data_IF_221339288800
#
_entry.id   IF_221339288800
#
_cell.length_a   1.000
_cell.length_b   1.000
_cell.length_c   1.000
_cell.angle_alpha   90.00
_cell.angle_beta   90.00
_cell.angle_gamma   90.00
#
_symmetry.space_group_name_H-M   'P 1'
#
loop_
_entity.id
_entity.type
_entity.pdbx_description
1 polymer ?
2 non-polymer ?
3 water ?
#
# COMPACT_ATOMS: atom_id res chain seq x y z
N UNK A 24 11.87 8.03 -0.37
CA UNK A 24 12.88 8.66 0.52
C UNK A 24 12.36 9.91 1.21
N UNK A 25 11.21 10.43 0.77
CA UNK A 25 10.48 11.43 1.56
C UNK A 25 9.09 10.86 1.79
N UNK A 26 8.25 11.57 2.52
CA UNK A 26 6.95 11.02 2.88
C UNK A 26 5.99 10.96 1.67
N UNK A 27 6.26 11.77 0.63
CA UNK A 27 5.44 11.78 -0.59
C UNK A 27 5.42 10.44 -1.33
N UNK A 28 6.57 9.76 -1.42
CA UNK A 28 6.63 8.47 -2.11
C UNK A 28 5.79 7.38 -1.44
N UNK A 29 5.35 7.65 -0.20
CA UNK A 29 4.52 6.72 0.55
C UNK A 29 3.00 6.91 0.29
N UNK A 30 2.64 7.88 -0.55
CA UNK A 30 1.27 8.14 -1.02
C UNK A 30 0.30 8.55 0.07
N UNK A 31 0.82 9.18 1.12
CA UNK A 31 -0.02 9.69 2.19
C UNK A 31 -0.88 10.86 1.68
N UNK A 32 -2.02 11.04 2.33
CA UNK A 32 -2.90 12.16 2.04
C UNK A 32 -2.24 13.52 2.32
N UNK A 33 -2.68 14.53 1.60
CA UNK A 33 -2.10 15.84 1.74
C UNK A 33 -2.14 16.40 3.16
N UNK A 34 -3.29 16.27 3.86
CA UNK A 34 -3.31 16.76 5.25
C UNK A 34 -2.26 16.10 6.13
N UNK A 35 -2.03 14.80 5.92
CA UNK A 35 -1.02 14.10 6.72
C UNK A 35 0.42 14.55 6.35
N UNK A 36 0.70 14.65 5.06
CA UNK A 36 1.97 15.19 4.57
C UNK A 36 2.30 16.59 5.13
N UNK A 37 1.30 17.47 5.14
CA UNK A 37 1.43 18.85 5.66
C UNK A 37 1.64 18.87 7.16
N UNK A 38 0.94 17.98 7.87
CA UNK A 38 1.09 17.81 9.30
C UNK A 38 2.47 17.30 9.67
N UNK A 39 2.94 16.26 8.97
CA UNK A 39 4.30 15.72 9.19
C UNK A 39 5.34 16.83 9.05
N UNK A 40 5.25 17.58 7.96
CA UNK A 40 6.18 18.69 7.69
C UNK A 40 6.06 19.74 8.81
N UNK A 41 4.84 20.10 9.20
CA UNK A 41 4.65 21.09 10.26
C UNK A 41 5.24 20.62 11.60
N UNK A 42 5.13 19.32 11.86
CA UNK A 42 5.57 18.70 13.12
C UNK A 42 7.06 18.35 13.14
N UNK A 43 7.80 18.67 12.07
CA UNK A 43 9.24 18.44 12.04
C UNK A 43 9.71 17.12 11.43
N UNK A 44 8.80 16.36 10.83
CA UNK A 44 9.14 15.05 10.24
C UNK A 44 9.48 15.23 8.76
N UNK A 45 10.74 15.47 8.43
CA UNK A 45 11.09 15.78 7.03
C UNK A 45 11.35 14.57 6.13
N UNK A 46 12.04 13.55 6.67
CA UNK A 46 12.27 12.32 5.91
C UNK A 46 11.96 11.09 6.78
N UNK A 47 11.32 10.06 6.20
CA UNK A 47 11.01 8.85 6.98
C UNK A 47 12.24 8.06 7.40
N UNK A 48 12.15 7.50 8.60
CA UNK A 48 13.16 6.59 9.11
C UNK A 48 13.04 5.27 8.33
N UNK A 49 14.08 4.43 8.37
CA UNK A 49 13.99 3.10 7.73
C UNK A 49 12.71 2.28 8.04
N UNK A 50 12.28 2.24 9.30
CA UNK A 50 11.06 1.49 9.64
C UNK A 50 9.78 2.19 9.13
N UNK A 51 9.80 3.51 9.09
CA UNK A 51 8.69 4.28 8.57
C UNK A 51 8.55 4.03 7.07
N UNK A 52 9.66 4.07 6.32
CA UNK A 52 9.63 3.69 4.90
C UNK A 52 9.03 2.33 4.64
N UNK A 53 9.39 1.34 5.47
CA UNK A 53 8.92 -0.02 5.29
C UNK A 53 7.48 -0.22 5.72
N UNK A 54 7.13 0.29 6.90
CA UNK A 54 5.85 -0.10 7.53
C UNK A 54 4.66 0.71 7.04
N UNK A 55 4.86 1.99 6.74
CA UNK A 55 3.72 2.85 6.37
C UNK A 55 2.93 2.34 5.13
N UNK A 56 3.62 2.02 4.01
CA UNK A 56 2.84 1.50 2.86
C UNK A 56 2.07 0.22 3.17
N UNK A 57 2.68 -0.66 3.98
CA UNK A 57 2.07 -1.95 4.33
C UNK A 57 0.86 -1.72 5.23
N UNK A 58 0.96 -0.76 6.14
CA UNK A 58 -0.18 -0.28 6.94
C UNK A 58 -1.30 0.28 6.07
N UNK A 59 -0.97 1.12 5.09
CA UNK A 59 -1.97 1.68 4.16
C UNK A 59 -2.68 0.60 3.34
N UNK A 60 -1.98 -0.51 3.14
CA UNK A 60 -2.46 -1.69 2.42
C UNK A 60 -3.52 -2.48 3.20
N UNK A 61 -3.72 -2.16 4.48
CA UNK A 61 -4.71 -2.80 5.32
C UNK A 61 -4.26 -4.12 5.95
N UNK A 62 -2.97 -4.46 5.83
CA UNK A 62 -2.45 -5.70 6.39
C UNK A 62 -2.33 -5.69 7.94
N UNK A 63 -2.46 -6.84 8.58
CA UNK A 63 -2.09 -6.92 10.00
C UNK A 63 -0.57 -6.88 10.05
N UNK A 64 -0.02 -6.02 10.90
CA UNK A 64 1.44 -5.84 10.98
C UNK A 64 1.95 -6.13 12.36
N UNK A 65 3.10 -6.79 12.43
CA UNK A 65 3.92 -6.84 13.64
C UNK A 65 5.23 -6.10 13.33
N UNK A 66 5.42 -4.95 13.96
CA UNK A 66 6.57 -4.11 13.72
C UNK A 66 7.49 -4.28 14.93
N UNK A 67 8.62 -4.94 14.72
CA UNK A 67 9.59 -5.16 15.80
C UNK A 67 10.91 -4.44 15.48
N UNK A 68 11.22 -3.46 16.33
CA UNK A 68 12.42 -2.67 16.11
C UNK A 68 12.80 -1.97 17.41
N UNK A 69 14.10 -1.81 17.60
CA UNK A 69 14.63 -1.29 18.86
C UNK A 69 14.20 0.16 19.10
N UNK A 70 14.38 0.61 20.33
CA UNK A 70 14.04 1.99 20.66
C UNK A 70 14.85 2.94 19.76
N UNK A 71 14.26 4.07 19.43
CA UNK A 71 14.92 5.09 18.61
C UNK A 71 14.61 5.02 17.12
N UNK A 72 13.83 4.00 16.70
CA UNK A 72 13.57 3.73 15.29
C UNK A 72 12.38 4.50 14.69
N UNK A 73 11.52 5.06 15.53
CA UNK A 73 10.40 5.88 15.07
C UNK A 73 9.07 5.15 14.95
N UNK A 74 8.81 4.20 15.85
CA UNK A 74 7.65 3.33 15.78
C UNK A 74 6.31 4.04 16.10
N UNK A 75 6.30 5.01 17.01
CA UNK A 75 5.07 5.76 17.32
C UNK A 75 4.58 6.55 16.10
N UNK A 76 5.50 7.17 15.39
CA UNK A 76 5.12 7.90 14.19
C UNK A 76 4.71 6.96 13.06
N UNK A 77 5.19 5.71 13.07
CA UNK A 77 4.68 4.67 12.15
C UNK A 77 3.17 4.48 12.28
N UNK A 78 2.72 4.12 13.47
CA UNK A 78 1.30 3.78 13.61
C UNK A 78 0.42 5.03 13.69
N UNK A 79 1.00 6.14 14.13
CA UNK A 79 0.27 7.39 14.20
C UNK A 79 -0.05 7.87 12.77
N UNK A 80 0.91 7.71 11.86
CA UNK A 80 0.75 8.11 10.47
C UNK A 80 -0.24 7.20 9.73
N UNK A 81 -0.12 5.90 9.95
CA UNK A 81 -1.05 4.94 9.37
C UNK A 81 -2.46 5.29 9.86
N UNK A 82 -2.59 5.54 11.15
CA UNK A 82 -3.87 5.84 11.75
C UNK A 82 -4.50 7.09 11.15
N UNK A 83 -3.76 8.21 11.14
CA UNK A 83 -4.31 9.46 10.64
C UNK A 83 -4.66 9.37 9.14
N UNK A 84 -3.83 8.70 8.36
CA UNK A 84 -4.11 8.53 6.94
C UNK A 84 -5.38 7.70 6.66
N UNK A 85 -5.74 6.82 7.58
CA UNK A 85 -6.88 5.91 7.41
C UNK A 85 -8.20 6.56 7.83
N UNK A 86 -8.10 7.65 8.60
CA UNK A 86 -9.29 8.25 9.22
C UNK A 86 -10.22 8.91 8.21
N UNK A 87 -11.52 8.70 8.42
CA UNK A 87 -12.55 9.43 7.69
C UNK A 87 -12.93 10.61 8.60
N UNK A 88 -12.32 11.75 8.33
CA UNK A 88 -12.42 12.88 9.27
C UNK A 88 -13.86 13.39 9.43
N UNK A 89 -14.61 13.39 8.34
CA UNK A 89 -16.00 13.86 8.37
C UNK A 89 -16.94 12.94 9.14
N UNK A 90 -16.50 11.71 9.45
CA UNK A 90 -17.29 10.78 10.28
C UNK A 90 -16.86 10.87 11.74
N UNK A 91 -17.66 11.54 12.58
CA UNK A 91 -17.27 11.77 13.97
C UNK A 91 -17.69 10.55 14.81
N UNK A 92 -16.90 9.50 14.63
CA UNK A 92 -17.15 8.20 15.25
C UNK A 92 -15.79 7.62 15.54
N UNK A 93 -15.71 6.76 16.54
CA UNK A 93 -14.40 6.21 16.96
C UNK A 93 -14.00 5.10 16.00
N UNK A 94 -13.04 5.40 15.13
CA UNK A 94 -12.63 4.48 14.07
C UNK A 94 -11.34 3.72 14.39
N UNK A 95 -10.61 4.28 15.36
CA UNK A 95 -9.28 3.77 15.75
C UNK A 95 -9.17 3.69 17.27
N UNK A 96 -8.71 2.53 17.74
CA UNK A 96 -8.46 2.29 19.13
C UNK A 96 -7.00 1.92 19.34
N UNK A 97 -6.34 2.65 20.23
CA UNK A 97 -4.90 2.41 20.54
C UNK A 97 -4.71 2.12 22.03
N UNK A 98 -4.06 1.01 22.34
CA UNK A 98 -3.80 0.63 23.72
C UNK A 98 -2.32 0.81 24.09
N UNK A 99 -2.08 1.29 25.29
CA UNK A 99 -0.75 1.55 25.80
C UNK A 99 -0.65 0.98 27.20
N UNK A 100 0.54 0.50 27.58
CA UNK A 100 0.66 -0.16 28.86
C UNK A 100 0.74 0.75 30.11
N UNK A 101 1.03 2.03 29.90
CA UNK A 101 1.10 3.00 31.00
C UNK A 101 0.37 4.29 30.61
N UNK A 102 -0.07 5.02 31.63
CA UNK A 102 -0.64 6.38 31.48
C UNK A 102 0.25 7.32 30.66
N UNK A 103 1.53 7.35 31.00
CA UNK A 103 2.49 8.23 30.31
C UNK A 103 2.63 7.90 28.82
N UNK A 104 2.72 6.60 28.49
CA UNK A 104 2.82 6.18 27.09
C UNK A 104 1.53 6.57 26.30
N UNK A 105 0.36 6.39 26.90
CA UNK A 105 -0.91 6.78 26.25
C UNK A 105 -0.86 8.28 25.87
N UNK A 106 -0.35 9.12 26.79
CA UNK A 106 -0.26 10.56 26.52
C UNK A 106 0.80 10.90 25.49
N UNK A 107 1.93 10.18 25.53
CA UNK A 107 2.98 10.31 24.52
C UNK A 107 2.38 10.09 23.10
N UNK A 108 1.57 9.05 22.95
CA UNK A 108 0.87 8.73 21.70
C UNK A 108 -0.05 9.87 21.28
N UNK A 109 -0.87 10.35 22.21
CA UNK A 109 -1.76 11.46 21.96
C UNK A 109 -0.99 12.69 21.46
N UNK A 110 0.18 12.96 22.04
CA UNK A 110 0.98 14.09 21.62
C UNK A 110 1.46 14.01 20.17
N UNK A 111 1.92 12.83 19.77
CA UNK A 111 2.41 12.59 18.41
C UNK A 111 1.25 12.69 17.40
N UNK A 112 0.14 12.03 17.71
CA UNK A 112 -1.05 12.08 16.81
C UNK A 112 -1.57 13.51 16.67
N UNK A 113 -1.67 14.23 17.77
CA UNK A 113 -2.18 15.58 17.70
C UNK A 113 -1.18 16.55 17.01
N UNK A 114 0.11 16.27 17.07
CA UNK A 114 1.12 17.03 16.32
C UNK A 114 1.06 16.78 14.82
N UNK A 115 1.06 15.51 14.42
CA UNK A 115 0.99 15.14 13.02
C UNK A 115 -0.39 15.49 12.43
N UNK A 116 -1.42 15.50 13.28
CA UNK A 116 -2.78 15.76 12.85
C UNK A 116 -3.17 17.23 12.82
N UNK A 117 -2.18 18.11 13.01
CA UNK A 117 -2.42 19.53 13.22
C UNK A 117 -3.14 20.25 12.05
N UNK A 118 -3.03 19.71 10.84
CA UNK A 118 -3.73 20.28 9.67
C UNK A 118 -5.07 19.60 9.35
N UNK A 119 -5.52 18.73 10.23
CA UNK A 119 -6.78 18.02 10.06
C UNK A 119 -7.78 18.69 11.00
N UNK A 120 -8.52 19.63 10.46
CA UNK A 120 -9.43 20.43 11.22
C UNK A 120 -10.51 19.55 11.86
N UNK A 121 -10.76 19.74 13.14
CA UNK A 121 -11.77 18.94 13.86
C UNK A 121 -11.37 17.52 14.25
N UNK A 122 -10.10 17.16 14.06
CA UNK A 122 -9.58 15.89 14.61
C UNK A 122 -9.79 15.82 16.14
N UNK A 123 -10.35 14.72 16.59
CA UNK A 123 -10.66 14.49 17.98
C UNK A 123 -9.92 13.20 18.43
N UNK A 124 -8.86 13.39 19.20
CA UNK A 124 -8.09 12.26 19.74
C UNK A 124 -8.03 12.48 21.24
N UNK A 125 -8.42 11.46 22.00
CA UNK A 125 -8.63 11.57 23.46
C UNK A 125 -8.02 10.40 24.21
N UNK A 126 -7.52 10.70 25.40
CA UNK A 126 -6.85 9.71 26.27
C UNK A 126 -7.79 9.25 27.38
N UNK A 127 -7.90 7.94 27.55
CA UNK A 127 -8.81 7.29 28.51
C UNK A 127 -7.99 6.48 29.48
N UNK A 128 -7.79 7.05 30.67
CA UNK A 128 -6.99 6.45 31.73
C UNK A 128 -7.71 6.61 33.07
N UNK A 129 -7.24 5.91 34.08
CA UNK A 129 -7.84 5.99 35.42
C UNK A 129 -7.72 7.37 36.03
N UNK A 130 -8.64 7.67 36.94
CA UNK A 130 -8.62 8.91 37.72
C UNK A 130 -9.56 10.02 37.29
N UNK A 131 -10.09 9.89 36.08
CA UNK A 131 -11.14 10.77 35.58
C UNK A 131 -12.50 10.10 35.76
N UNK A 132 -13.52 10.87 36.15
CA UNK A 132 -14.85 10.27 36.34
C UNK A 132 -15.35 9.65 35.03
N UNK A 133 -16.00 8.50 35.13
CA UNK A 133 -16.51 7.80 33.95
C UNK A 133 -17.53 8.67 33.20
N UNK A 134 -18.24 9.53 33.94
CA UNK A 134 -19.21 10.43 33.29
C UNK A 134 -18.53 11.39 32.29
N UNK A 135 -17.32 11.82 32.64
CA UNK A 135 -16.56 12.70 31.79
C UNK A 135 -16.02 11.98 30.54
N UNK A 136 -15.56 10.74 30.71
CA UNK A 136 -15.19 9.94 29.57
C UNK A 136 -16.39 9.72 28.65
N UNK A 137 -17.56 9.44 29.24
CA UNK A 137 -18.76 9.24 28.41
C UNK A 137 -18.99 10.45 27.49
N UNK A 138 -18.92 11.67 28.06
CA UNK A 138 -19.14 12.89 27.29
C UNK A 138 -18.08 13.05 26.19
N UNK A 139 -16.83 12.76 26.54
CA UNK A 139 -15.70 12.93 25.60
C UNK A 139 -15.82 11.96 24.43
N UNK A 140 -16.34 10.77 24.69
CA UNK A 140 -16.46 9.73 23.67
C UNK A 140 -17.56 10.03 22.65
N UNK A 141 -18.40 11.01 22.95
CA UNK A 141 -19.39 11.49 21.96
C UNK A 141 -18.75 12.23 20.78
N UNK A 142 -17.50 12.68 20.92
CA UNK A 142 -16.78 13.37 19.85
C UNK A 142 -15.36 12.88 19.86
N UNK A 143 -15.11 11.73 19.24
CA UNK A 143 -13.81 11.08 19.39
C UNK A 143 -13.50 10.20 18.18
N UNK A 144 -12.58 10.62 17.33
CA UNK A 144 -12.13 9.82 16.20
C UNK A 144 -11.20 8.68 16.60
N UNK A 145 -10.27 9.01 17.52
CA UNK A 145 -9.22 8.08 17.94
C UNK A 145 -9.15 8.02 19.45
N UNK A 146 -9.41 6.83 20.00
CA UNK A 146 -9.35 6.60 21.44
C UNK A 146 -8.04 5.95 21.78
N UNK A 147 -7.28 6.55 22.71
CA UNK A 147 -6.01 6.04 23.20
C UNK A 147 -6.19 5.78 24.69
N UNK A 148 -5.88 4.59 25.18
CA UNK A 148 -5.99 4.39 26.61
C UNK A 148 -5.35 3.14 27.15
N UNK A 149 -5.52 2.92 28.45
CA UNK A 149 -5.03 1.70 29.04
C UNK A 149 -6.14 0.64 28.93
N UNK A 150 -5.73 -0.65 28.84
CA UNK A 150 -6.70 -1.73 28.65
C UNK A 150 -7.82 -1.79 29.70
N UNK A 151 -7.53 -1.56 30.99
CA UNK A 151 -8.60 -1.66 31.99
C UNK A 151 -9.69 -0.62 31.80
N UNK A 152 -9.27 0.63 31.59
CA UNK A 152 -10.23 1.71 31.39
C UNK A 152 -11.01 1.54 30.10
N UNK A 153 -10.34 1.17 29.01
CA UNK A 153 -11.02 0.94 27.74
C UNK A 153 -12.04 -0.20 27.85
N UNK A 154 -11.66 -1.30 28.49
CA UNK A 154 -12.61 -2.40 28.68
C UNK A 154 -13.88 -1.91 29.44
N UNK A 155 -13.68 -1.16 30.51
CA UNK A 155 -14.81 -0.63 31.29
C UNK A 155 -15.74 0.23 30.44
N UNK A 156 -15.14 1.09 29.61
CA UNK A 156 -15.92 2.00 28.75
C UNK A 156 -16.68 1.23 27.68
N UNK A 157 -16.09 0.16 27.15
CA UNK A 157 -16.80 -0.65 26.16
C UNK A 157 -17.94 -1.42 26.86
N UNK A 158 -17.66 -2.03 28.01
CA UNK A 158 -18.69 -2.73 28.81
C UNK A 158 -19.91 -1.85 29.14
N UNK A 159 -19.67 -0.58 29.45
CA UNK A 159 -20.75 0.38 29.70
C UNK A 159 -21.44 0.92 28.44
N UNK A 160 -20.92 0.59 27.25
CA UNK A 160 -21.32 1.15 25.94
C UNK A 160 -21.14 2.67 25.85
N UNK A 161 -20.18 3.18 26.62
CA UNK A 161 -19.77 4.56 26.50
C UNK A 161 -18.90 4.69 25.25
N UNK A 162 -18.06 3.66 25.00
CA UNK A 162 -17.35 3.49 23.75
C UNK A 162 -18.07 2.34 23.01
N UNK A 163 -18.90 2.68 22.04
CA UNK A 163 -19.46 1.69 21.14
C UNK A 163 -18.39 1.34 20.09
N UNK A 164 -17.96 0.08 20.05
CA UNK A 164 -16.82 -0.27 19.19
C UNK A 164 -17.21 -0.59 17.75
N UNK A 165 -18.48 -0.37 17.41
CA UNK A 165 -19.04 -0.67 16.09
C UNK A 165 -18.36 -0.07 14.87
N UNK A 166 -17.72 1.09 15.02
CA UNK A 166 -17.03 1.71 13.89
C UNK A 166 -15.52 1.56 13.92
N UNK A 167 -14.98 0.83 14.87
CA UNK A 167 -13.54 0.65 14.95
C UNK A 167 -13.11 -0.31 13.84
N UNK A 168 -12.20 0.17 13.00
CA UNK A 168 -11.63 -0.67 11.94
C UNK A 168 -10.10 -0.89 12.06
N UNK A 169 -9.49 -0.23 13.03
CA UNK A 169 -8.05 -0.28 13.25
C UNK A 169 -7.76 -0.33 14.75
N UNK A 170 -7.07 -1.39 15.15
CA UNK A 170 -6.81 -1.69 16.56
C UNK A 170 -5.28 -1.84 16.72
N UNK A 171 -4.69 -0.96 17.53
CA UNK A 171 -3.25 -0.85 17.63
C UNK A 171 -2.78 -1.13 19.07
N UNK A 172 -1.82 -2.05 19.20
CA UNK A 172 -1.16 -2.36 20.45
C UNK A 172 0.27 -1.78 20.47
N UNK A 173 0.45 -0.72 21.25
CA UNK A 173 1.77 -0.07 21.35
C UNK A 173 2.51 -0.69 22.55
N UNK A 174 3.80 -0.94 22.37
CA UNK A 174 4.62 -1.66 23.34
C UNK A 174 3.95 -2.96 23.70
N UNK A 175 3.74 -3.77 22.65
CA UNK A 175 2.91 -4.96 22.78
C UNK A 175 3.52 -6.01 23.70
N UNK A 176 4.86 -6.02 23.77
CA UNK A 176 5.58 -6.84 24.75
C UNK A 176 5.15 -6.49 26.19
N UNK A 177 5.16 -5.21 26.55
CA UNK A 177 4.70 -4.78 27.86
C UNK A 177 3.20 -5.02 28.13
N UNK A 178 2.36 -4.90 27.09
CA UNK A 178 0.93 -5.11 27.22
C UNK A 178 0.57 -6.56 27.53
N UNK A 179 1.33 -7.49 26.96
CA UNK A 179 0.94 -8.91 26.96
C UNK A 179 1.84 -9.81 27.81
N UNK A 180 2.79 -9.22 28.52
CA UNK A 180 3.68 -9.99 29.40
C UNK A 180 2.90 -10.53 30.64
N UNK A 181 3.50 -11.50 31.31
CA UNK A 181 2.92 -12.06 32.51
C UNK A 181 2.64 -10.95 33.49
N UNK A 182 1.45 -11.00 34.09
CA UNK A 182 1.04 -10.00 35.07
C UNK A 182 0.51 -8.72 34.44
N UNK A 183 0.39 -8.66 33.10
CA UNK A 183 -0.08 -7.43 32.43
C UNK A 183 -1.53 -7.56 31.93
N UNK A 184 -1.81 -7.15 30.71
CA UNK A 184 -3.20 -6.98 30.28
C UNK A 184 -3.75 -7.98 29.26
N UNK A 185 -3.22 -9.19 29.19
CA UNK A 185 -3.69 -10.15 28.19
C UNK A 185 -5.19 -10.45 28.30
N UNK A 186 -5.70 -10.63 29.52
CA UNK A 186 -7.11 -10.94 29.66
C UNK A 186 -8.01 -9.78 29.16
N UNK A 187 -7.64 -8.56 29.52
CA UNK A 187 -8.39 -7.38 29.11
C UNK A 187 -8.33 -7.18 27.60
N UNK A 188 -7.17 -7.43 27.00
CA UNK A 188 -7.00 -7.27 25.57
C UNK A 188 -7.76 -8.33 24.79
N UNK A 189 -7.71 -9.58 25.27
CA UNK A 189 -8.53 -10.65 24.70
C UNK A 189 -10.01 -10.23 24.65
N UNK A 190 -10.50 -9.67 25.75
CA UNK A 190 -11.90 -9.23 25.87
C UNK A 190 -12.22 -8.13 24.88
N UNK A 191 -11.39 -7.09 24.86
CA UNK A 191 -11.56 -5.97 23.94
C UNK A 191 -11.54 -6.43 22.51
N UNK A 192 -10.56 -7.28 22.16
CA UNK A 192 -10.45 -7.79 20.82
C UNK A 192 -11.78 -8.45 20.37
N UNK A 193 -12.33 -9.27 21.25
CA UNK A 193 -13.60 -9.96 20.98
C UNK A 193 -14.80 -9.03 20.81
N UNK A 194 -14.78 -7.88 21.50
CA UNK A 194 -15.87 -6.92 21.45
C UNK A 194 -15.89 -6.15 20.13
N UNK A 195 -14.74 -6.06 19.48
CA UNK A 195 -14.62 -5.28 18.25
C UNK A 195 -15.24 -5.99 17.06
N UNK A 196 -15.45 -5.24 15.97
CA UNK A 196 -16.00 -5.83 14.77
C UNK A 196 -15.07 -6.90 14.24
N UNK A 197 -15.64 -7.93 13.62
CA UNK A 197 -14.84 -9.01 13.06
C UNK A 197 -13.89 -8.49 11.97
N UNK A 198 -14.36 -7.55 11.17
CA UNK A 198 -13.56 -6.98 10.09
C UNK A 198 -12.79 -5.74 10.57
N UNK A 199 -11.49 -5.92 10.79
CA UNK A 199 -10.65 -4.84 11.26
C UNK A 199 -9.22 -5.16 10.94
N UNK A 200 -8.38 -4.14 11.04
CA UNK A 200 -6.94 -4.26 10.87
C UNK A 200 -6.27 -4.12 12.22
N UNK A 201 -5.26 -4.97 12.45
CA UNK A 201 -4.48 -4.88 13.64
C UNK A 201 -3.02 -4.53 13.42
N UNK A 202 -2.48 -3.68 14.29
CA UNK A 202 -1.06 -3.36 14.29
C UNK A 202 -0.52 -3.64 15.69
N UNK A 203 0.59 -4.36 15.79
CA UNK A 203 1.29 -4.50 17.09
C UNK A 203 2.72 -4.01 16.91
N UNK A 204 3.16 -3.10 17.78
CA UNK A 204 4.51 -2.56 17.64
C UNK A 204 5.22 -2.80 18.96
N UNK A 205 6.50 -3.16 18.87
CA UNK A 205 7.23 -3.66 20.05
C UNK A 205 8.72 -3.56 19.82
N UNK A 206 9.44 -3.30 20.88
CA UNK A 206 10.90 -3.34 20.84
C UNK A 206 11.44 -4.79 20.80
N UNK A 207 10.73 -5.72 21.43
CA UNK A 207 11.13 -7.13 21.49
C UNK A 207 10.03 -8.05 20.96
N UNK A 208 10.39 -9.28 20.62
CA UNK A 208 9.40 -10.26 20.15
C UNK A 208 9.69 -11.62 20.83
N UNK A 209 9.48 -11.69 22.17
CA UNK A 209 9.73 -12.95 22.86
C UNK A 209 8.63 -13.96 22.56
N UNK A 210 8.85 -15.22 22.94
CA UNK A 210 7.84 -16.27 22.67
C UNK A 210 6.44 -15.94 23.21
N UNK A 211 6.35 -15.35 24.40
CA UNK A 211 5.03 -15.06 24.97
C UNK A 211 4.26 -14.09 24.07
N UNK A 212 4.97 -13.18 23.43
CA UNK A 212 4.30 -12.22 22.54
C UNK A 212 3.90 -12.86 21.21
N UNK A 213 4.82 -13.61 20.59
CA UNK A 213 4.51 -14.38 19.39
C UNK A 213 3.25 -15.20 19.60
N UNK A 214 3.20 -15.89 20.74
CA UNK A 214 2.07 -16.73 21.10
C UNK A 214 0.76 -15.92 21.30
N UNK A 215 0.82 -14.85 22.07
CA UNK A 215 -0.37 -14.05 22.36
C UNK A 215 -0.99 -13.45 21.09
N UNK A 216 -0.16 -12.99 20.15
CA UNK A 216 -0.66 -12.33 18.92
C UNK A 216 -1.34 -13.31 17.92
N UNK A 217 -1.13 -14.62 18.08
CA UNK A 217 -1.89 -15.61 17.27
C UNK A 217 -3.40 -15.54 17.51
N UNK A 218 -3.81 -14.99 18.64
CA UNK A 218 -5.22 -14.83 18.96
C UNK A 218 -5.87 -13.73 18.09
N UNK A 219 -5.06 -12.77 17.65
CA UNK A 219 -5.56 -11.55 17.00
C UNK A 219 -5.27 -11.46 15.51
N UNK A 220 -4.18 -12.08 15.05
CA UNK A 220 -3.70 -11.93 13.68
C UNK A 220 -3.48 -13.30 13.06
N UNK A 221 -4.23 -13.57 12.01
CA UNK A 221 -4.17 -14.90 11.38
C UNK A 221 -2.89 -15.15 10.58
N UNK A 222 -2.41 -14.14 9.87
CA UNK A 222 -1.21 -14.29 9.06
C UNK A 222 -0.57 -12.92 8.92
N UNK A 223 0.07 -12.46 10.02
CA UNK A 223 0.58 -11.10 10.03
C UNK A 223 1.81 -10.93 9.13
N UNK A 224 1.99 -9.70 8.67
CA UNK A 224 3.19 -9.30 7.99
C UNK A 224 4.16 -8.73 9.02
N UNK A 225 5.38 -9.23 9.00
CA UNK A 225 6.42 -8.78 9.91
C UNK A 225 7.28 -7.67 9.31
N UNK A 226 7.54 -6.62 10.10
CA UNK A 226 8.41 -5.53 9.67
C UNK A 226 9.54 -5.37 10.67
N UNK A 227 10.76 -5.55 10.19
CA UNK A 227 11.97 -5.43 10.96
C UNK A 227 13.01 -4.68 10.13
N UNK A 228 14.01 -4.16 10.79
CA UNK A 228 15.10 -3.51 10.09
C UNK A 228 16.17 -4.50 9.65
N UNK B 24 -12.50 -11.90 0.07
CA UNK B 24 -11.92 -12.57 -1.12
C UNK B 24 -12.69 -12.28 -2.42
N UNK B 25 -13.18 -11.04 -2.58
CA UNK B 25 -13.65 -10.54 -3.89
C UNK B 25 -12.83 -9.30 -4.26
N UNK B 26 -13.04 -8.75 -5.45
CA UNK B 26 -12.26 -7.59 -5.87
C UNK B 26 -12.63 -6.30 -5.12
N UNK B 27 -13.86 -6.21 -4.62
CA UNK B 27 -14.32 -5.00 -3.90
C UNK B 27 -13.48 -4.73 -2.65
N UNK B 28 -13.04 -5.81 -2.01
CA UNK B 28 -12.23 -5.74 -0.79
C UNK B 28 -10.85 -5.16 -1.05
N UNK B 29 -10.40 -5.21 -2.31
CA UNK B 29 -9.12 -4.63 -2.68
C UNK B 29 -9.23 -3.10 -2.89
N UNK B 30 -10.45 -2.55 -2.76
CA UNK B 30 -10.71 -1.10 -2.75
C UNK B 30 -10.33 -0.40 -4.05
N UNK B 31 -10.48 -1.12 -5.16
CA UNK B 31 -10.22 -0.58 -6.49
C UNK B 31 -11.31 0.45 -6.83
N UNK B 32 -11.01 1.32 -7.80
CA UNK B 32 -11.99 2.32 -8.26
C UNK B 32 -13.22 1.65 -8.87
N UNK B 33 -14.36 2.33 -8.82
CA UNK B 33 -15.59 1.81 -9.41
C UNK B 33 -15.47 1.44 -10.89
N UNK B 34 -14.86 2.31 -11.71
CA UNK B 34 -14.70 1.91 -13.13
C UNK B 34 -13.90 0.60 -13.30
N UNK B 35 -12.84 0.43 -12.51
CA UNK B 35 -12.04 -0.80 -12.55
C UNK B 35 -12.85 -2.00 -12.05
N UNK B 36 -13.56 -1.82 -10.94
CA UNK B 36 -14.41 -2.89 -10.41
C UNK B 36 -15.50 -3.30 -11.42
N UNK B 37 -16.15 -2.33 -12.07
CA UNK B 37 -17.20 -2.65 -13.04
C UNK B 37 -16.63 -3.32 -14.29
N UNK B 38 -15.45 -2.88 -14.73
CA UNK B 38 -14.76 -3.51 -15.85
C UNK B 38 -14.32 -4.94 -15.57
N UNK B 39 -13.78 -5.17 -14.38
CA UNK B 39 -13.46 -6.54 -13.93
C UNK B 39 -14.67 -7.49 -14.03
N UNK B 40 -15.81 -7.13 -13.47
CA UNK B 40 -16.98 -8.04 -13.57
C UNK B 40 -17.48 -8.16 -15.01
N UNK B 41 -17.50 -7.06 -15.74
CA UNK B 41 -17.93 -7.06 -17.15
C UNK B 41 -17.03 -7.97 -18.00
N UNK B 42 -15.73 -7.96 -17.72
CA UNK B 42 -14.77 -8.81 -18.41
C UNK B 42 -14.66 -10.22 -17.81
N UNK B 43 -15.52 -10.56 -16.86
CA UNK B 43 -15.59 -11.92 -16.30
C UNK B 43 -14.64 -12.28 -15.17
N UNK B 44 -14.08 -11.27 -14.50
CA UNK B 44 -13.23 -11.49 -13.30
C UNK B 44 -14.06 -11.34 -12.01
N UNK B 45 -14.50 -12.45 -11.42
CA UNK B 45 -15.41 -12.36 -10.27
C UNK B 45 -14.72 -12.44 -8.90
N UNK B 46 -13.68 -13.28 -8.80
CA UNK B 46 -12.91 -13.39 -7.55
C UNK B 46 -11.41 -13.42 -7.86
N UNK B 47 -10.60 -12.68 -7.09
CA UNK B 47 -9.16 -12.70 -7.34
C UNK B 47 -8.48 -14.06 -7.05
N UNK B 48 -7.43 -14.36 -7.82
CA UNK B 48 -6.57 -15.49 -7.57
C UNK B 48 -5.70 -15.16 -6.34
N UNK B 49 -5.08 -16.19 -5.74
CA UNK B 49 -4.20 -15.94 -4.61
C UNK B 49 -3.12 -14.86 -4.84
N UNK B 50 -2.45 -14.85 -5.99
CA UNK B 50 -1.40 -13.84 -6.23
C UNK B 50 -2.03 -12.47 -6.47
N UNK B 51 -3.20 -12.45 -7.11
CA UNK B 51 -3.95 -11.20 -7.27
C UNK B 51 -4.35 -10.58 -5.93
N UNK B 52 -4.83 -11.42 -5.01
CA UNK B 52 -5.20 -10.96 -3.66
C UNK B 52 -4.03 -10.31 -2.92
N UNK B 53 -2.83 -10.91 -3.04
CA UNK B 53 -1.62 -10.37 -2.42
C UNK B 53 -1.06 -9.13 -3.12
N UNK B 54 -0.93 -9.21 -4.45
CA UNK B 54 -0.13 -8.24 -5.20
C UNK B 54 -0.85 -6.94 -5.49
N UNK B 55 -2.17 -7.03 -5.74
CA UNK B 55 -2.90 -5.82 -6.16
C UNK B 55 -2.87 -4.73 -5.09
N UNK B 56 -3.18 -5.04 -3.81
CA UNK B 56 -3.07 -4.02 -2.75
C UNK B 56 -1.66 -3.43 -2.58
N UNK B 57 -0.64 -4.27 -2.68
CA UNK B 57 0.74 -3.80 -2.51
C UNK B 57 1.13 -2.83 -3.63
N UNK B 58 0.71 -3.14 -4.85
CA UNK B 58 0.91 -2.24 -5.98
C UNK B 58 0.14 -0.94 -5.91
N UNK B 59 -1.12 -1.01 -5.49
CA UNK B 59 -1.90 0.21 -5.26
C UNK B 59 -1.23 1.15 -4.25
N UNK B 60 -0.55 0.58 -3.26
CA UNK B 60 0.15 1.38 -2.25
C UNK B 60 1.53 1.92 -2.69
N UNK B 61 1.91 1.66 -3.94
CA UNK B 61 3.07 2.30 -4.56
C UNK B 61 4.39 1.58 -4.42
N UNK B 62 4.39 0.39 -3.84
CA UNK B 62 5.64 -0.36 -3.65
C UNK B 62 6.18 -0.89 -4.99
N UNK B 63 7.51 -0.92 -5.14
CA UNK B 63 8.11 -1.66 -6.25
C UNK B 63 7.91 -3.13 -5.91
N UNK B 64 7.40 -3.89 -6.88
CA UNK B 64 7.11 -5.30 -6.67
C UNK B 64 7.88 -6.20 -7.63
N UNK B 65 8.29 -7.35 -7.11
CA UNK B 65 8.73 -8.49 -7.92
C UNK B 65 7.73 -9.58 -7.61
N UNK B 66 6.90 -9.90 -8.60
CA UNK B 66 5.91 -10.94 -8.48
C UNK B 66 6.45 -12.19 -9.20
N UNK B 67 6.79 -13.23 -8.44
CA UNK B 67 7.31 -14.48 -9.01
C UNK B 67 6.32 -15.61 -8.76
N UNK B 68 5.68 -16.08 -9.83
CA UNK B 68 4.74 -17.18 -9.67
C UNK B 68 4.55 -17.89 -10.99
N UNK B 69 4.27 -19.18 -10.90
CA UNK B 69 4.23 -20.02 -12.07
C UNK B 69 3.12 -19.63 -13.05
N UNK B 70 3.17 -20.18 -14.26
CA UNK B 70 2.14 -19.83 -15.24
C UNK B 70 0.79 -20.35 -14.72
N UNK B 71 -0.27 -19.66 -15.10
CA UNK B 71 -1.64 -19.90 -14.59
C UNK B 71 -2.07 -19.20 -13.31
N UNK B 72 -1.21 -18.37 -12.73
CA UNK B 72 -1.52 -17.74 -11.43
C UNK B 72 -2.23 -16.38 -11.53
N UNK B 73 -2.32 -15.83 -12.74
CA UNK B 73 -3.08 -14.61 -12.99
C UNK B 73 -2.26 -13.34 -12.95
N UNK B 74 -1.02 -13.41 -13.43
CA UNK B 74 -0.07 -12.29 -13.27
C UNK B 74 -0.36 -11.09 -14.19
N UNK B 75 -0.89 -11.32 -15.39
CA UNK B 75 -1.23 -10.19 -16.28
C UNK B 75 -2.33 -9.33 -15.68
N UNK B 76 -3.36 -9.96 -15.13
CA UNK B 76 -4.42 -9.22 -14.46
C UNK B 76 -3.93 -8.48 -13.22
N UNK B 77 -2.84 -8.93 -12.60
CA UNK B 77 -2.24 -8.20 -11.48
C UNK B 77 -1.80 -6.81 -11.90
N UNK B 78 -0.93 -6.73 -12.91
CA UNK B 78 -0.36 -5.44 -13.24
C UNK B 78 -1.31 -4.63 -14.10
N UNK B 79 -2.20 -5.29 -14.82
CA UNK B 79 -3.21 -4.57 -15.61
C UNK B 79 -4.18 -3.81 -14.70
N UNK B 80 -4.56 -4.44 -13.58
CA UNK B 80 -5.47 -3.83 -12.63
C UNK B 80 -4.80 -2.68 -11.87
N UNK B 81 -3.57 -2.91 -11.42
CA UNK B 81 -2.74 -1.86 -10.78
C UNK B 81 -2.59 -0.67 -11.71
N UNK B 82 -2.27 -0.91 -12.98
CA UNK B 82 -2.10 0.17 -13.96
C UNK B 82 -3.38 0.99 -14.18
N UNK B 83 -4.48 0.31 -14.46
CA UNK B 83 -5.76 1.01 -14.70
C UNK B 83 -6.25 1.78 -13.49
N UNK B 84 -6.14 1.17 -12.31
CA UNK B 84 -6.58 1.85 -11.08
C UNK B 84 -5.71 3.07 -10.76
N UNK B 85 -4.50 3.12 -11.30
CA UNK B 85 -3.58 4.26 -11.06
C UNK B 85 -3.68 5.43 -12.06
N UNK B 86 -4.43 5.21 -13.13
CA UNK B 86 -4.41 6.12 -14.27
C UNK B 86 -5.23 7.35 -13.98
N UNK B 87 -4.77 8.50 -14.47
CA UNK B 87 -5.58 9.71 -14.45
C UNK B 87 -6.11 9.94 -15.87
N UNK B 88 -7.36 9.54 -16.07
CA UNK B 88 -7.95 9.46 -17.40
C UNK B 88 -8.01 10.84 -18.09
N UNK B 89 -8.43 11.85 -17.33
CA UNK B 89 -8.49 13.24 -17.79
C UNK B 89 -7.16 13.81 -18.30
N UNK B 90 -6.03 13.26 -17.82
CA UNK B 90 -4.72 13.63 -18.35
C UNK B 90 -4.31 12.65 -19.46
N UNK B 91 -4.33 13.11 -20.72
CA UNK B 91 -4.06 12.18 -21.84
C UNK B 91 -2.58 12.03 -22.19
N UNK B 92 -1.69 12.26 -21.22
CA UNK B 92 -0.28 12.02 -21.41
C UNK B 92 -0.04 10.55 -21.12
N UNK B 93 1.07 10.01 -21.64
CA UNK B 93 1.42 8.61 -21.35
C UNK B 93 1.96 8.47 -19.91
N UNK B 94 1.22 7.75 -19.09
CA UNK B 94 1.53 7.64 -17.67
C UNK B 94 2.16 6.29 -17.30
N UNK B 95 1.97 5.31 -18.17
CA UNK B 95 2.34 3.92 -17.91
C UNK B 95 2.99 3.30 -19.13
N UNK B 96 4.12 2.64 -18.89
CA UNK B 96 4.89 1.97 -19.93
C UNK B 96 5.08 0.50 -19.56
N UNK B 97 4.69 -0.39 -20.47
CA UNK B 97 4.76 -1.84 -20.23
C UNK B 97 5.60 -2.51 -21.31
N UNK B 98 6.64 -3.24 -20.92
CA UNK B 98 7.49 -3.97 -21.86
C UNK B 98 7.18 -5.45 -21.85
N UNK B 99 7.19 -6.04 -23.06
CA UNK B 99 6.96 -7.47 -23.27
C UNK B 99 8.04 -8.01 -24.20
N UNK B 100 8.45 -9.27 -23.99
CA UNK B 100 9.56 -9.82 -24.74
C UNK B 100 9.21 -10.26 -26.16
N UNK B 101 7.91 -10.47 -26.44
CA UNK B 101 7.49 -10.91 -27.78
C UNK B 101 6.32 -10.03 -28.25
N UNK B 102 6.13 -10.00 -29.56
CA UNK B 102 4.98 -9.33 -30.20
C UNK B 102 3.65 -9.86 -29.64
N UNK B 103 3.53 -11.16 -29.56
CA UNK B 103 2.30 -11.81 -29.13
C UNK B 103 1.96 -11.47 -27.68
N UNK B 104 2.96 -11.44 -26.80
CA UNK B 104 2.69 -11.08 -25.38
C UNK B 104 2.29 -9.60 -25.24
N UNK B 105 2.92 -8.69 -25.99
CA UNK B 105 2.49 -7.30 -26.02
C UNK B 105 0.98 -7.18 -26.31
N UNK B 106 0.52 -7.92 -27.31
CA UNK B 106 -0.89 -7.87 -27.70
C UNK B 106 -1.78 -8.48 -26.66
N UNK B 107 -1.37 -9.62 -26.11
CA UNK B 107 -2.08 -10.25 -24.99
C UNK B 107 -2.33 -9.27 -23.82
N UNK B 108 -1.31 -8.50 -23.47
CA UNK B 108 -1.44 -7.47 -22.44
C UNK B 108 -2.48 -6.41 -22.81
N UNK B 109 -2.37 -5.93 -24.05
CA UNK B 109 -3.32 -4.97 -24.60
C UNK B 109 -4.77 -5.48 -24.51
N UNK B 110 -4.97 -6.75 -24.84
CA UNK B 110 -6.29 -7.40 -24.76
C UNK B 110 -6.88 -7.36 -23.35
N UNK B 111 -6.06 -7.72 -22.38
CA UNK B 111 -6.49 -7.75 -20.97
C UNK B 111 -6.82 -6.33 -20.47
N UNK B 112 -5.91 -5.38 -20.72
CA UNK B 112 -6.10 -3.99 -20.32
C UNK B 112 -7.34 -3.36 -20.95
N UNK B 113 -7.56 -3.63 -22.23
CA UNK B 113 -8.70 -3.03 -22.93
C UNK B 113 -10.03 -3.66 -22.46
N UNK B 114 -9.97 -4.95 -22.10
CA UNK B 114 -11.15 -5.63 -21.59
C UNK B 114 -11.51 -5.20 -20.17
N UNK B 115 -10.52 -5.13 -19.29
CA UNK B 115 -10.75 -4.65 -17.92
C UNK B 115 -11.07 -3.16 -17.91
N UNK B 116 -10.54 -2.42 -18.87
CA UNK B 116 -10.74 -0.98 -18.98
C UNK B 116 -11.96 -0.54 -19.79
N UNK B 117 -12.80 -1.50 -20.15
CA UNK B 117 -13.99 -1.25 -20.97
C UNK B 117 -14.98 -0.23 -20.37
N UNK B 118 -15.02 -0.07 -19.05
CA UNK B 118 -15.89 0.97 -18.46
C UNK B 118 -15.20 2.33 -18.29
N UNK B 119 -13.97 2.48 -18.80
CA UNK B 119 -13.21 3.71 -18.63
C UNK B 119 -13.19 4.54 -19.90
N UNK B 120 -14.07 5.53 -19.95
CA UNK B 120 -14.30 6.28 -21.19
C UNK B 120 -13.07 7.13 -21.61
N UNK B 121 -12.68 6.98 -22.86
CA UNK B 121 -11.53 7.67 -23.41
C UNK B 121 -10.20 6.98 -23.15
N UNK B 122 -10.20 5.80 -22.53
CA UNK B 122 -8.93 5.04 -22.32
C UNK B 122 -8.23 4.78 -23.66
N UNK B 123 -6.96 5.15 -23.74
CA UNK B 123 -6.11 4.91 -24.91
C UNK B 123 -4.93 4.02 -24.52
N UNK B 124 -4.98 2.77 -24.98
CA UNK B 124 -3.89 1.82 -24.74
C UNK B 124 -3.49 1.26 -26.11
N UNK B 125 -2.19 1.33 -26.41
CA UNK B 125 -1.69 1.01 -27.75
C UNK B 125 -0.42 0.17 -27.71
N UNK B 126 -0.28 -0.67 -28.74
CA UNK B 126 0.86 -1.59 -28.91
C UNK B 126 1.88 -1.06 -29.90
N UNK B 127 3.15 -1.03 -29.48
CA UNK B 127 4.28 -0.51 -30.26
C UNK B 127 5.29 -1.62 -30.50
N UNK B 128 5.23 -2.17 -31.71
CA UNK B 128 6.04 -3.30 -32.15
C UNK B 128 6.55 -3.03 -33.57
N UNK B 129 7.53 -3.82 -34.00
CA UNK B 129 8.12 -3.69 -35.32
C UNK B 129 7.13 -3.86 -36.46
N UNK B 130 7.40 -3.20 -37.58
CA UNK B 130 6.65 -3.44 -38.82
C UNK B 130 5.61 -2.39 -39.15
N UNK B 131 5.28 -1.54 -38.19
CA UNK B 131 4.41 -0.39 -38.40
C UNK B 131 5.32 0.82 -38.62
N UNK B 132 5.04 1.64 -39.65
CA UNK B 132 5.90 2.81 -39.88
C UNK B 132 6.02 3.69 -38.64
N UNK B 133 7.24 4.16 -38.35
CA UNK B 133 7.47 5.01 -37.17
C UNK B 133 6.56 6.24 -37.12
N UNK B 134 6.20 6.77 -38.29
CA UNK B 134 5.35 7.97 -38.42
C UNK B 134 3.91 7.71 -37.94
N UNK B 135 3.46 6.47 -38.09
CA UNK B 135 2.16 6.10 -37.57
C UNK B 135 2.21 5.91 -36.05
N UNK B 136 3.29 5.33 -35.53
CA UNK B 136 3.49 5.29 -34.08
C UNK B 136 3.52 6.71 -33.49
N UNK B 137 4.20 7.64 -34.19
CA UNK B 137 4.27 9.04 -33.75
C UNK B 137 2.87 9.62 -33.52
N UNK B 138 1.98 9.43 -34.49
CA UNK B 138 0.60 9.89 -34.43
C UNK B 138 -0.18 9.22 -33.30
N UNK B 139 -0.03 7.90 -33.18
CA UNK B 139 -0.72 7.15 -32.13
C UNK B 139 -0.30 7.62 -30.73
N UNK B 140 0.98 7.92 -30.55
CA UNK B 140 1.51 8.35 -29.27
C UNK B 140 1.00 9.72 -28.80
N UNK B 141 0.35 10.46 -29.69
CA UNK B 141 -0.29 11.72 -29.30
C UNK B 141 -1.55 11.49 -28.44
N UNK B 142 -2.18 10.32 -28.56
CA UNK B 142 -3.34 9.96 -27.71
C UNK B 142 -3.11 8.58 -27.09
N UNK B 143 -2.37 8.53 -25.99
CA UNK B 143 -1.94 7.25 -25.42
C UNK B 143 -1.64 7.34 -23.93
N UNK B 144 -2.55 6.80 -23.11
CA UNK B 144 -2.33 6.70 -21.65
C UNK B 144 -1.34 5.61 -21.25
N UNK B 145 -1.47 4.44 -21.88
CA UNK B 145 -0.64 3.25 -21.60
C UNK B 145 0.00 2.73 -22.90
N UNK B 146 1.32 2.73 -22.92
CA UNK B 146 2.12 2.24 -24.05
C UNK B 146 2.64 0.86 -23.68
N UNK B 147 2.34 -0.11 -24.53
CA UNK B 147 2.77 -1.49 -24.38
C UNK B 147 3.65 -1.81 -25.59
N UNK B 148 4.85 -2.32 -25.39
CA UNK B 148 5.66 -2.65 -26.55
C UNK B 148 6.85 -3.52 -26.29
N UNK B 149 7.58 -3.78 -27.37
CA UNK B 149 8.83 -4.48 -27.23
C UNK B 149 9.94 -3.43 -26.95
N UNK B 150 11.00 -3.84 -26.22
CA UNK B 150 12.04 -2.88 -25.83
C UNK B 150 12.76 -2.16 -26.98
N UNK B 151 13.02 -2.84 -28.09
CA UNK B 151 13.73 -2.20 -29.23
C UNK B 151 12.89 -1.06 -29.81
N UNK B 152 11.60 -1.33 -30.06
CA UNK B 152 10.71 -0.32 -30.62
C UNK B 152 10.48 0.84 -29.64
N UNK B 153 10.24 0.51 -28.37
CA UNK B 153 10.04 1.56 -27.36
C UNK B 153 11.30 2.42 -27.23
N UNK B 154 12.48 1.80 -27.18
CA UNK B 154 13.73 2.56 -27.14
C UNK B 154 13.81 3.54 -28.32
N UNK B 155 13.52 3.07 -29.52
CA UNK B 155 13.61 3.94 -30.69
C UNK B 155 12.62 5.10 -30.61
N UNK B 156 11.40 4.83 -30.16
CA UNK B 156 10.38 5.87 -30.04
C UNK B 156 10.76 6.95 -29.03
N UNK B 157 11.42 6.55 -27.94
CA UNK B 157 11.93 7.51 -26.97
C UNK B 157 13.12 8.30 -27.55
N UNK B 158 14.03 7.61 -28.22
CA UNK B 158 15.19 8.26 -28.86
C UNK B 158 14.77 9.35 -29.84
N UNK B 159 13.72 9.06 -30.61
CA UNK B 159 13.22 9.97 -31.63
C UNK B 159 12.30 11.09 -31.07
N UNK B 160 12.10 11.05 -29.75
CA UNK B 160 11.14 11.89 -29.01
C UNK B 160 9.73 11.86 -29.59
N UNK B 161 9.33 10.65 -30.01
CA UNK B 161 7.95 10.38 -30.38
C UNK B 161 7.14 9.99 -29.15
N UNK B 162 7.78 9.23 -28.26
CA UNK B 162 7.29 8.96 -26.93
C UNK B 162 8.11 9.82 -25.97
N UNK B 163 7.47 10.82 -25.36
CA UNK B 163 8.13 11.61 -24.32
C UNK B 163 7.80 10.97 -22.98
N UNK B 164 8.81 10.45 -22.29
CA UNK B 164 8.61 9.66 -21.09
C UNK B 164 8.36 10.46 -19.81
N UNK B 165 8.25 11.78 -19.93
CA UNK B 165 8.22 12.67 -18.79
C UNK B 165 7.04 12.54 -17.84
N UNK B 166 5.94 11.95 -18.30
CA UNK B 166 4.78 11.73 -17.45
C UNK B 166 4.65 10.27 -16.99
N UNK B 167 5.61 9.44 -17.32
CA UNK B 167 5.55 8.04 -16.88
C UNK B 167 5.85 7.90 -15.41
N UNK B 168 4.90 7.34 -14.67
CA UNK B 168 5.07 7.08 -13.25
C UNK B 168 5.04 5.60 -12.87
N UNK B 169 4.72 4.74 -13.84
CA UNK B 169 4.65 3.30 -13.61
C UNK B 169 5.28 2.58 -14.81
N UNK B 170 6.28 1.75 -14.51
CA UNK B 170 7.08 1.05 -15.52
C UNK B 170 7.03 -0.43 -15.16
N UNK B 171 6.51 -1.23 -16.09
CA UNK B 171 6.19 -2.64 -15.85
C UNK B 171 6.98 -3.54 -16.82
N UNK B 172 7.67 -4.53 -16.24
CA UNK B 172 8.37 -5.56 -17.00
C UNK B 172 7.59 -6.87 -16.88
N UNK B 173 6.94 -7.27 -17.98
CA UNK B 173 6.22 -8.53 -18.04
C UNK B 173 7.14 -9.64 -18.57
N UNK B 174 7.13 -10.79 -17.91
CA UNK B 174 8.02 -11.90 -18.23
C UNK B 174 9.47 -11.43 -18.15
N UNK B 175 9.82 -10.92 -16.97
CA UNK B 175 11.05 -10.20 -16.78
C UNK B 175 12.25 -11.14 -16.95
N UNK B 176 12.06 -12.43 -16.64
CA UNK B 176 13.09 -13.44 -16.92
C UNK B 176 13.48 -13.48 -18.43
N UNK B 177 12.50 -13.55 -19.30
CA UNK B 177 12.72 -13.54 -20.75
C UNK B 177 13.24 -12.20 -21.24
N UNK B 178 12.83 -11.12 -20.59
CA UNK B 178 13.29 -9.78 -21.00
C UNK B 178 14.78 -9.54 -20.73
N UNK B 179 15.28 -10.13 -19.65
CA UNK B 179 16.59 -9.80 -19.14
C UNK B 179 17.60 -10.93 -19.24
N UNK B 180 17.23 -12.04 -19.86
CA UNK B 180 18.12 -13.20 -19.98
C UNK B 180 19.21 -12.96 -21.03
N UNK B 181 20.24 -13.81 -21.07
CA UNK B 181 21.32 -13.64 -22.06
C UNK B 181 20.79 -13.55 -23.50
N UNK B 182 21.25 -12.54 -24.24
CA UNK B 182 20.85 -12.38 -25.63
C UNK B 182 19.47 -11.75 -25.80
N UNK B 183 18.96 -11.15 -24.73
CA UNK B 183 17.68 -10.48 -24.76
C UNK B 183 17.87 -8.97 -24.62
N UNK B 184 17.05 -8.27 -23.84
CA UNK B 184 16.97 -6.80 -23.94
C UNK B 184 17.53 -6.01 -22.74
N UNK B 185 18.47 -6.57 -21.99
CA UNK B 185 18.95 -5.86 -20.80
C UNK B 185 19.53 -4.50 -21.17
N UNK B 186 20.26 -4.41 -22.29
CA UNK B 186 20.87 -3.12 -22.70
C UNK B 186 19.81 -2.07 -23.03
N UNK B 187 18.81 -2.47 -23.83
CA UNK B 187 17.68 -1.60 -24.15
C UNK B 187 16.88 -1.19 -22.95
N UNK B 188 16.65 -2.14 -22.03
CA UNK B 188 15.86 -1.85 -20.83
C UNK B 188 16.62 -0.92 -19.90
N UNK B 189 17.92 -1.15 -19.72
CA UNK B 189 18.79 -0.21 -18.99
C UNK B 189 18.66 1.21 -19.56
N UNK B 190 18.72 1.33 -20.89
CA UNK B 190 18.59 2.64 -21.59
C UNK B 190 17.23 3.29 -21.34
N UNK B 191 16.18 2.50 -21.51
CA UNK B 191 14.80 2.97 -21.31
C UNK B 191 14.58 3.44 -19.87
N UNK B 192 15.05 2.64 -18.90
CA UNK B 192 14.96 2.97 -17.48
C UNK B 192 15.58 4.33 -17.17
N UNK B 193 16.78 4.55 -17.68
CA UNK B 193 17.52 5.79 -17.49
C UNK B 193 16.86 7.03 -18.14
N UNK B 194 16.04 6.81 -19.16
CA UNK B 194 15.29 7.89 -19.81
C UNK B 194 14.05 8.32 -19.02
N UNK B 195 13.61 7.51 -18.07
CA UNK B 195 12.35 7.76 -17.36
C UNK B 195 12.57 8.70 -16.17
N UNK B 196 11.46 9.32 -15.68
CA UNK B 196 11.52 10.13 -14.46
C UNK B 196 12.08 9.34 -13.26
N UNK B 197 12.86 10.02 -12.40
CA UNK B 197 13.37 9.43 -11.15
C UNK B 197 12.24 8.95 -10.24
N UNK B 198 11.15 9.71 -10.18
CA UNK B 198 10.04 9.35 -9.33
C UNK B 198 9.06 8.47 -10.08
N UNK B 199 9.14 7.17 -9.84
CA UNK B 199 8.29 6.21 -10.54
C UNK B 199 8.23 4.94 -9.74
N UNK B 200 7.22 4.13 -10.05
CA UNK B 200 7.02 2.82 -9.47
C UNK B 200 7.34 1.76 -10.52
N UNK B 201 7.99 0.67 -10.09
CA UNK B 201 8.34 -0.44 -11.00
C UNK B 201 7.66 -1.70 -10.57
N UNK B 202 7.13 -2.43 -11.54
CA UNK B 202 6.61 -3.79 -11.31
C UNK B 202 7.36 -4.73 -12.28
N UNK B 203 7.85 -5.85 -11.78
CA UNK B 203 8.42 -6.92 -12.61
C UNK B 203 7.67 -8.18 -12.26
N UNK B 204 7.12 -8.88 -13.26
CA UNK B 204 6.43 -10.13 -13.00
C UNK B 204 7.15 -11.19 -13.84
N UNK B 205 7.31 -12.37 -13.27
CA UNK B 205 8.01 -13.45 -13.96
C UNK B 205 7.67 -14.82 -13.38
N UNK B 206 7.76 -15.84 -14.24
CA UNK B 206 7.52 -17.20 -13.80
C UNK B 206 8.71 -17.71 -12.97
N UNK B 207 9.91 -17.20 -13.22
CA UNK B 207 11.12 -17.66 -12.55
C UNK B 207 11.91 -16.47 -11.97
N UNK B 208 12.84 -16.76 -11.05
CA UNK B 208 13.69 -15.70 -10.46
C UNK B 208 15.11 -16.23 -10.31
N UNK B 209 15.78 -16.49 -11.44
CA UNK B 209 17.18 -16.89 -11.44
C UNK B 209 18.10 -15.76 -11.01
N UNK B 210 19.36 -16.10 -10.71
CA UNK B 210 20.34 -15.08 -10.26
C UNK B 210 20.51 -13.96 -11.27
N UNK B 211 20.53 -14.26 -12.57
CA UNK B 211 20.70 -13.16 -13.55
C UNK B 211 19.58 -12.13 -13.39
N UNK B 212 18.39 -12.58 -13.06
CA UNK B 212 17.23 -11.67 -12.95
C UNK B 212 17.28 -10.89 -11.67
N UNK B 213 17.54 -11.58 -10.57
CA UNK B 213 17.75 -10.93 -9.29
C UNK B 213 18.78 -9.82 -9.41
N UNK B 214 19.92 -10.15 -10.01
CA UNK B 214 21.00 -9.16 -10.24
C UNK B 214 20.57 -7.97 -11.13
N UNK B 215 19.95 -8.27 -12.27
CA UNK B 215 19.52 -7.24 -13.19
C UNK B 215 18.56 -6.23 -12.57
N UNK B 216 17.64 -6.73 -11.75
CA UNK B 216 16.61 -5.87 -11.17
C UNK B 216 17.13 -4.94 -10.08
N UNK B 217 18.35 -5.18 -9.57
CA UNK B 217 18.97 -4.23 -8.63
C UNK B 217 19.31 -2.87 -9.25
N UNK B 218 19.43 -2.83 -10.57
CA UNK B 218 19.59 -1.56 -11.30
C UNK B 218 18.34 -0.67 -11.20
N UNK B 219 17.16 -1.26 -11.02
CA UNK B 219 15.88 -0.55 -11.17
C UNK B 219 15.06 -0.35 -9.89
N UNK B 220 15.25 -1.27 -8.94
CA UNK B 220 14.51 -1.31 -7.69
C UNK B 220 15.46 -1.36 -6.49
N UNK B 221 15.43 -0.28 -5.73
CA UNK B 221 16.27 -0.13 -4.52
C UNK B 221 16.02 -1.17 -3.42
N UNK B 222 14.74 -1.40 -3.10
CA UNK B 222 14.38 -2.33 -2.02
C UNK B 222 13.01 -2.94 -2.33
N UNK B 223 12.95 -3.86 -3.31
CA UNK B 223 11.61 -4.31 -3.74
C UNK B 223 10.89 -5.21 -2.73
N UNK B 224 9.57 -5.25 -2.85
CA UNK B 224 8.72 -6.17 -2.12
C UNK B 224 8.45 -7.37 -3.00
N UNK B 225 8.65 -8.56 -2.46
CA UNK B 225 8.49 -9.82 -3.21
C UNK B 225 7.11 -10.41 -2.94
N UNK B 226 6.44 -10.86 -3.99
CA UNK B 226 5.16 -11.52 -3.88
C UNK B 226 5.28 -12.90 -4.52
N UNK B 227 5.01 -13.94 -3.73
CA UNK B 227 5.06 -15.32 -4.17
C UNK B 227 3.86 -16.05 -3.57
N UNK B 228 3.53 -17.21 -4.12
CA UNK B 228 2.42 -18.03 -3.62
C UNK B 228 2.83 -19.02 -2.53
#
# INVERSE_FOLDING_TARGET
SMRTAQDLSSPRTRTGDVLLAEPADFESLLLSRPVLEGLRAAGFERPSPVQLKAIPLGRCGLDLIVQAKSGTGKTCVFSTIALDSLVLENLSTQILILAPTREIAVQIHSVITAIGIKMEGLECHVFIGGTPLSQDKTRLKKCHIAVGSPGRIKQLIELDYLNPGSIRLFILDEADKLLEEGSFQEQINWIYSSLPASKQMLAVSATYPEFLANALTKYMRDPTFVRLNS
SMRTAQDLSSPRTRTGDVLLAEPADFESLLLSRPVLEGLRAAGFERPSPVQLKAIPLGRCGLDLIVQAKSGTGKTCVFSTIALDSLVLENLSTQILILAPTREIAVQIHSVITAIGIKMEGLECHVFIGGTPLSQDKTRLKKCHIAVGSPGRIKQLIELDYLNPGSIRLFILDEADKLLEEGSFQEQINWIYSSLPASKQMLAVSATYPEFLANALTKYMRDPTFVRLNS
#
